data_IF_630132711197
#
_entry.id   IF_630132711197
#
_cell.length_a   1.000
_cell.length_b   1.000
_cell.length_c   1.000
_cell.angle_alpha   90.00
_cell.angle_beta   90.00
_cell.angle_gamma   90.00
#
_symmetry.space_group_name_H-M   'P 1'
#
loop_
_entity.id
_entity.type
_entity.pdbx_description
1 polymer ?
#
# COMPACT_ATOMS: atom_id res chain seq x y z
N UNK A 1 20.82 20.48 29.64
CA UNK A 1 21.59 21.12 29.40
C UNK A 1 21.85 19.79 27.94
N UNK A 2 21.90 20.08 26.89
CA UNK A 2 22.06 19.31 25.28
C UNK A 2 23.10 18.45 25.68
N UNK A 3 24.67 18.83 25.80
CA UNK A 3 25.55 18.24 26.47
C UNK A 3 25.55 17.08 27.19
N UNK A 4 24.68 17.22 27.96
CA UNK A 4 24.53 16.30 29.13
C UNK A 4 23.83 14.95 28.72
N UNK A 5 23.33 14.61 27.28
CA UNK A 5 22.62 13.49 26.76
C UNK A 5 23.46 12.53 26.77
N UNK A 6 23.30 11.18 27.58
CA UNK A 6 24.34 10.09 27.14
C UNK A 6 23.37 8.94 26.51
N UNK A 7 24.25 7.89 26.00
CA UNK A 7 23.34 6.57 25.85
C UNK A 7 22.52 6.26 26.47
N UNK A 8 22.49 6.23 27.54
CA UNK A 8 21.95 5.43 29.00
C UNK A 8 20.56 6.30 28.77
N UNK A 9 20.72 7.57 28.87
CA UNK A 9 18.96 8.59 28.87
C UNK A 9 18.31 7.73 27.46
N UNK A 10 19.27 7.56 26.31
CA UNK A 10 17.73 7.28 25.20
C UNK A 10 17.88 5.89 25.53
N UNK A 11 18.50 4.97 25.58
CA UNK A 11 17.96 3.43 25.83
C UNK A 11 17.03 4.16 27.43
N UNK A 12 16.94 4.33 28.00
CA UNK A 12 16.46 4.36 29.17
C UNK A 12 14.41 4.31 28.56
N UNK A 13 14.80 5.93 27.54
CA UNK A 13 13.45 6.62 27.08
C UNK A 13 13.01 5.22 26.39
N UNK A 14 13.72 4.50 25.42
CA UNK A 14 13.15 3.45 24.50
C UNK A 14 12.90 2.18 25.01
N UNK A 15 13.58 2.01 26.77
CA UNK A 15 12.82 1.34 27.41
C UNK A 15 11.50 1.21 28.23
N UNK A 16 11.43 2.63 28.41
CA UNK A 16 10.03 3.03 29.08
C UNK A 16 8.97 2.76 27.79
N UNK A 17 9.74 3.70 27.04
CA UNK A 17 8.62 3.47 26.13
C UNK A 17 7.81 2.08 25.23
N UNK A 18 8.61 0.82 25.81
CA UNK A 18 7.91 -0.26 25.59
C UNK A 18 7.12 -0.92 26.70
N UNK A 19 7.94 -0.68 28.02
CA UNK A 19 7.39 -0.96 28.99
C UNK A 19 5.48 -0.32 29.13
N UNK A 20 5.04 -1.58 29.58
CA UNK A 20 3.81 -1.12 29.93
C UNK A 20 3.39 -0.02 30.43
N UNK A 21 1.84 1.15 30.76
CA UNK A 21 1.59 2.28 31.56
C UNK A 21 1.35 1.66 32.53
N UNK A 22 1.67 2.35 33.89
CA UNK A 22 1.51 2.01 35.04
C UNK A 22 -0.16 2.21 35.25
N UNK A 23 -1.10 2.84 34.64
CA UNK A 23 -2.49 2.78 34.26
C UNK A 23 -3.03 1.68 33.04
N UNK A 24 -2.38 0.08 33.04
CA UNK A 24 -2.73 -0.97 32.62
C UNK A 24 -2.85 -0.62 31.00
N UNK A 25 -2.24 0.24 30.61
CA UNK A 25 -1.96 0.19 28.44
C UNK A 25 -0.73 -0.85 28.14
N UNK A 26 -0.77 -1.50 27.15
CA UNK A 26 0.36 -1.66 26.71
C UNK A 26 1.36 -0.89 26.01
N UNK A 27 2.41 -1.29 26.58
CA UNK A 27 3.44 -0.40 25.81
C UNK A 27 3.82 -0.14 24.45
N UNK A 28 4.58 1.28 23.89
CA UNK A 28 4.45 1.12 22.62
C UNK A 28 4.80 0.12 21.96
N UNK A 29 4.96 -0.19 20.10
CA UNK A 29 4.80 -1.49 19.51
C UNK A 29 6.58 -1.03 18.93
N UNK A 30 8.01 -1.53 18.79
CA UNK A 30 9.08 -1.93 18.55
C UNK A 30 8.63 -0.81 17.35
N UNK A 31 8.27 -0.86 16.40
CA UNK A 31 8.16 0.23 15.03
C UNK A 31 8.47 1.59 15.41
N UNK A 32 7.19 1.95 16.12
CA UNK A 32 7.25 3.04 16.82
C UNK A 32 8.72 3.65 17.55
N UNK A 33 9.02 2.50 18.33
CA UNK A 33 10.41 3.10 19.30
C UNK A 33 11.65 2.91 18.31
N UNK A 34 11.25 2.81 17.22
CA UNK A 34 12.61 2.63 15.82
C UNK A 34 12.09 3.86 15.43
N UNK A 35 10.93 4.41 15.00
CA UNK A 35 10.45 5.04 14.50
C UNK A 35 10.71 6.68 15.24
N UNK A 36 10.63 6.90 16.70
CA UNK A 36 11.00 7.88 17.47
C UNK A 36 12.73 7.73 17.24
N UNK A 37 13.33 7.02 17.57
CA UNK A 37 15.08 6.83 17.56
C UNK A 37 15.33 7.79 16.03
N UNK A 38 14.95 7.35 15.08
CA UNK A 38 15.33 7.82 13.93
C UNK A 38 15.01 9.57 13.63
N UNK A 39 13.82 9.79 13.93
CA UNK A 39 13.50 11.33 14.41
C UNK A 39 14.71 12.12 15.40
N UNK A 40 14.77 11.35 16.49
CA UNK A 40 15.72 11.63 17.68
C UNK A 40 17.40 11.79 17.25
N UNK A 41 17.49 10.75 16.42
CA UNK A 41 18.88 10.94 16.05
C UNK A 41 19.47 11.45 15.06
N UNK A 42 17.98 11.89 14.12
CA UNK A 42 18.19 12.76 12.85
C UNK A 42 18.61 14.25 13.46
N UNK A 43 17.70 14.63 14.68
CA UNK A 43 18.19 15.89 15.52
C UNK A 43 19.32 16.02 16.23
N UNK A 44 19.87 15.11 16.70
CA UNK A 44 21.01 14.62 17.40
C UNK A 44 22.27 15.32 16.01
N UNK A 45 22.00 14.15 15.22
CA UNK A 45 22.89 14.35 14.37
C UNK A 45 23.10 16.08 13.59
N UNK A 46 21.88 16.97 13.79
CA UNK A 46 22.08 17.92 13.34
C UNK A 46 22.73 19.04 14.30
N UNK A 47 22.40 18.34 15.59
CA UNK A 47 23.36 18.78 16.56
C UNK A 47 24.85 19.04 16.54
N UNK A 48 25.32 17.64 16.00
CA UNK A 48 26.49 17.24 16.39
C UNK A 48 26.98 18.28 14.75
N UNK A 49 26.36 18.44 13.56
CA UNK A 49 26.92 19.38 12.41
C UNK A 49 26.70 20.90 13.23
N UNK A 50 26.05 21.18 13.63
CA UNK A 50 26.22 22.56 14.28
C UNK A 50 27.33 22.54 15.31
N UNK A 51 27.83 21.61 15.97
CA UNK A 51 28.77 21.43 16.91
C UNK A 51 28.83 21.66 17.98
N UNK A 52 27.50 21.92 18.41
CA UNK A 52 26.84 21.70 19.96
C UNK A 52 26.82 20.44 20.41
N UNK A 53 27.12 19.59 19.97
CA UNK A 53 27.04 18.19 20.18
C UNK A 53 28.73 17.75 19.27
N UNK A 54 29.44 16.55 20.23
CA UNK A 54 30.86 16.29 19.85
C UNK A 54 30.15 15.02 18.37
N UNK A 55 29.18 14.35 19.34
CA UNK A 55 28.88 12.96 18.60
C UNK A 55 27.41 12.78 18.67
N UNK A 56 26.79 11.70 17.88
CA UNK A 56 25.55 11.56 17.75
C UNK A 56 25.25 10.13 18.84
N UNK A 57 24.96 10.52 20.46
CA UNK A 57 24.98 9.39 21.34
C UNK A 57 24.00 8.48 20.92
N UNK A 58 23.20 8.74 19.95
CA UNK A 58 21.98 7.99 19.14
C UNK A 58 22.77 6.56 18.50
N UNK A 59 23.64 6.49 18.51
CA UNK A 59 24.27 5.75 17.37
C UNK A 59 24.72 4.66 18.62
N UNK A 60 24.74 4.31 19.33
CA UNK A 60 25.22 3.71 20.86
C UNK A 60 23.87 3.21 21.99
N UNK A 61 23.14 2.77 21.10
CA UNK A 61 21.89 2.35 22.05
C UNK A 61 21.58 1.72 20.71
N UNK A 62 20.90 0.37 21.85
CA UNK A 62 19.82 -0.90 21.33
C UNK A 62 19.04 -0.46 21.03
N UNK A 63 18.58 -0.93 19.35
CA UNK A 63 17.41 -1.05 19.16
C UNK A 63 16.19 -2.19 18.92
N UNK A 64 15.13 -2.30 19.40
CA UNK A 64 14.45 -3.73 19.45
C UNK A 64 14.05 -3.91 18.19
N UNK A 65 13.96 -5.48 18.35
CA UNK A 65 14.28 -6.04 16.67
C UNK A 65 12.25 -5.82 16.72
N UNK A 66 12.05 -5.21 15.44
CA UNK A 66 10.36 -5.11 14.74
C UNK A 66 10.57 -6.53 13.60
N UNK A 67 9.26 -7.27 14.25
CA UNK A 67 9.32 -8.47 13.85
C UNK A 67 8.38 -8.02 12.16
N UNK A 68 8.67 -8.14 11.19
CA UNK A 68 7.51 -7.94 9.77
C UNK A 68 6.18 -8.40 9.87
N UNK A 69 4.62 -7.64 10.39
CA UNK A 69 3.81 -7.84 10.33
C UNK A 69 3.67 -8.75 8.72
N UNK A 70 3.07 -9.89 8.72
CA UNK A 70 2.52 -10.72 7.16
C UNK A 70 1.53 -9.64 6.86
N UNK A 71 1.74 -9.08 5.87
CA UNK A 71 0.56 -8.84 4.92
C UNK A 71 -0.59 -9.94 4.23
N UNK A 72 -1.70 -9.60 4.63
CA UNK A 72 -2.89 -10.60 4.04
C UNK A 72 -3.19 -10.07 2.95
N UNK A 73 -2.30 -10.76 1.24
CA UNK A 73 -3.18 -10.43 0.23
C UNK A 73 -4.55 -11.64 0.53
N UNK A 74 -5.62 -10.88 -0.05
CA UNK A 74 -6.65 -11.51 -0.61
C UNK A 74 -6.13 -12.43 -1.63
N UNK A 75 -6.62 -13.42 -1.54
CA UNK A 75 -7.18 -14.46 -3.05
C UNK A 75 -8.05 -13.95 -3.75
N UNK A 76 -8.18 -14.61 -5.15
CA UNK A 76 -9.39 -14.11 -5.97
C UNK A 76 -10.29 -14.15 -5.42
N UNK A 77 -10.55 -15.26 -5.08
CA UNK A 77 -12.27 -15.60 -4.70
C UNK A 77 -12.48 -14.92 -2.93
N UNK A 78 -11.48 -14.64 -2.93
CA UNK A 78 -11.49 -13.80 -1.62
C UNK A 78 -11.86 -12.40 -1.49
N UNK A 79 -11.21 -12.07 -3.00
CA UNK A 79 -11.67 -10.38 -2.97
C UNK A 79 -13.25 -10.57 -3.96
N UNK A 80 -13.21 -11.54 -4.30
CA UNK A 80 -14.48 -11.29 -5.34
C UNK A 80 -15.77 -11.44 -3.85
N UNK A 81 -15.42 -12.27 -2.87
CA UNK A 81 -16.48 -12.39 -1.74
C UNK A 81 -16.54 -10.79 -1.07
N UNK A 82 -15.31 -10.58 -1.19
CA UNK A 82 -15.50 -9.13 -0.48
C UNK A 82 -16.26 -8.10 -1.40
N UNK A 83 -16.05 -7.94 -2.70
CA UNK A 83 -16.50 -6.97 -3.42
C UNK A 83 -18.40 -7.53 -3.87
N UNK A 84 -18.54 -8.58 -3.99
CA UNK A 84 -20.43 -9.29 -3.33
C UNK A 84 -20.65 -8.78 -2.24
N UNK A 85 -20.10 -8.41 -0.82
CA UNK A 85 -20.34 -8.31 0.31
C UNK A 85 -20.89 -6.90 0.28
N UNK A 86 -19.81 -6.26 -0.69
CA UNK A 86 -19.78 -4.63 -0.79
C UNK A 86 -21.07 -4.12 -1.54
N UNK A 87 -21.42 -4.88 -2.58
CA UNK A 87 -22.89 -4.82 -3.52
C UNK A 87 -23.81 -4.20 -2.53
N UNK A 88 -24.48 -2.62 -2.70
CA UNK A 88 -25.15 -1.42 -1.57
C UNK A 88 -24.49 -0.93 -1.25
N UNK A 89 -23.48 -1.03 -0.34
CA UNK A 89 -22.04 -0.08 0.24
C UNK A 89 -22.00 0.87 -0.51
N UNK A 90 -22.13 2.33 -0.20
CA UNK A 90 -21.87 3.30 -0.62
C UNK A 90 -20.20 3.38 -0.96
N UNK A 91 -19.23 2.33 -0.68
CA UNK A 91 -18.18 2.89 -1.28
C UNK A 91 -17.84 1.39 -1.48
N UNK A 92 -18.75 0.41 -2.54
CA UNK A 92 -18.51 -0.70 -3.25
C UNK A 92 -17.34 -0.08 -4.22
N UNK A 93 -17.76 1.08 -4.63
CA UNK A 93 -16.90 1.40 -6.30
C UNK A 93 -15.40 1.70 -5.73
N UNK A 94 -15.80 2.68 -4.74
CA UNK A 94 -14.28 2.86 -3.89
C UNK A 94 -13.51 1.80 -3.83
N UNK A 95 -13.92 0.66 -3.09
CA UNK A 95 -13.47 -0.59 -2.93
C UNK A 95 -12.64 -1.78 -3.94
N UNK A 96 -13.49 -1.66 -4.99
CA UNK A 96 -13.66 -2.31 -7.11
C UNK A 96 -12.27 -1.33 -7.49
N UNK A 97 -12.20 0.38 -7.16
CA UNK A 97 -10.92 0.71 -7.64
C UNK A 97 -9.83 0.66 -6.98
N UNK A 98 -10.03 0.29 -5.73
CA UNK A 98 -8.42 0.02 -4.95
C UNK A 98 -8.20 -1.28 -5.04
N UNK A 99 -8.75 -2.36 -5.32
CA UNK A 99 -8.54 -3.71 -5.75
C UNK A 99 -7.90 -3.91 -7.42
N UNK A 100 -8.65 -2.84 -8.04
CA UNK A 100 -8.21 -2.92 -9.53
C UNK A 100 -6.92 -2.24 -9.86
N UNK A 101 -6.59 -1.46 -8.99
CA UNK A 101 -5.74 -0.23 -9.59
C UNK A 101 -4.47 -0.19 -8.44
N UNK A 102 -4.80 -0.65 -7.32
CA UNK A 102 -3.63 -0.55 -6.49
C UNK A 102 -3.63 0.47 -5.91
N UNK A 103 -4.08 1.69 -5.99
CA UNK A 103 -4.23 2.72 -5.17
C UNK A 103 -4.12 2.67 -3.68
N UNK A 104 -3.20 3.90 -3.09
CA UNK A 104 -2.91 3.56 -2.18
C UNK A 104 -4.34 4.41 -1.45
N UNK A 105 -4.83 4.24 -0.02
CA UNK A 105 -6.25 4.79 0.15
C UNK A 105 -6.27 6.28 0.17
N UNK A 106 -5.27 7.11 0.79
CA UNK A 106 -5.60 8.49 0.44
C UNK A 106 -5.65 8.97 -0.95
N UNK A 107 -4.57 8.25 -1.77
CA UNK A 107 -5.06 8.25 -3.30
C UNK A 107 -6.54 8.48 -3.75
N UNK A 108 -6.57 7.39 -3.49
CA UNK A 108 -8.33 6.67 -4.30
C UNK A 108 -9.15 7.40 -3.28
N UNK A 109 -9.22 8.19 -2.17
CA UNK A 109 -9.90 8.78 -2.13
C UNK A 109 -10.10 10.54 -2.15
N UNK A 110 -8.56 10.88 -2.87
CA UNK A 110 -8.50 11.81 -3.75
C UNK A 110 -9.21 11.95 -4.86
N UNK A 111 -9.49 11.17 -5.58
CA UNK A 111 -9.88 10.98 -6.98
C UNK A 111 -11.35 11.84 -7.36
N UNK A 112 -10.81 12.60 -8.29
CA UNK A 112 -11.87 13.51 -8.68
C UNK A 112 -12.36 13.02 -10.48
N UNK A 113 -13.65 13.47 -10.69
CA UNK A 113 -14.17 13.10 -12.37
C UNK A 113 -13.05 13.39 -13.08
N UNK A 114 -12.14 14.53 -13.02
CA UNK A 114 -11.36 15.05 -14.26
C UNK A 114 -9.99 13.95 -14.11
N UNK A 115 -9.90 13.72 -13.09
CA UNK A 115 -8.79 12.38 -13.47
C UNK A 115 -9.38 11.21 -14.04
N UNK A 116 -10.74 10.84 -14.63
CA UNK A 116 -11.44 9.74 -14.98
C UNK A 116 -11.20 10.22 -16.35
N UNK A 117 -10.71 9.26 -17.58
CA UNK A 117 -10.56 9.20 -18.85
C UNK A 117 -11.63 8.26 -19.31
N UNK A 118 -12.46 7.98 -19.73
CA UNK A 118 -13.87 7.02 -19.91
C UNK A 118 -13.03 6.41 -21.51
N UNK A 119 -12.77 7.46 -22.18
CA UNK A 119 -12.56 7.17 -23.99
C UNK A 119 -10.70 6.32 -23.70
N UNK A 120 -10.46 6.91 -22.92
CA UNK A 120 -8.93 5.95 -23.17
C UNK A 120 -9.17 4.89 -21.73
N UNK A 121 -10.19 4.58 -20.83
CA UNK A 121 -10.50 3.45 -20.12
C UNK A 121 -9.29 3.76 -18.88
N UNK A 122 -8.99 5.03 -18.25
CA UNK A 122 -7.59 5.46 -17.15
C UNK A 122 -8.28 6.28 -16.16
N UNK A 123 -7.67 6.20 -15.12
CA UNK A 123 -7.65 7.00 -13.90
C UNK A 123 -5.88 7.80 -14.04
N UNK A 124 -6.17 9.37 -13.87
CA UNK A 124 -4.56 9.87 -13.54
C UNK A 124 -4.59 10.00 -12.05
N UNK A 125 -3.30 9.65 -11.57
CA UNK A 125 -3.63 9.67 -9.91
C UNK A 125 -2.40 10.86 -9.63
N UNK A 126 -3.22 11.94 -9.12
CA UNK A 126 -2.65 13.32 -9.28
C UNK A 126 -2.52 13.94 -7.59
N UNK A 127 -3.16 13.74 -7.21
CA UNK A 127 -3.54 13.84 -5.46
C UNK A 127 -3.24 12.96 -4.27
N UNK A 128 -3.16 12.97 -2.96
CA UNK A 128 -3.55 11.82 -2.11
C UNK A 128 -4.32 13.40 -1.05
N UNK A 129 -4.83 11.96 0.08
CA UNK A 129 -5.74 12.70 1.28
C UNK A 129 -4.74 12.67 2.07
N UNK A 130 -4.93 13.64 3.79
CA UNK A 130 -3.92 13.24 4.48
C UNK A 130 -5.33 13.77 5.47
N UNK A 131 -4.88 13.35 6.74
CA UNK A 131 -5.55 14.19 8.04
C UNK A 131 -5.05 14.43 8.75
N UNK A 132 -5.10 15.78 8.77
CA UNK A 132 -4.62 16.78 9.75
C UNK A 132 -5.56 17.32 10.90
N UNK A 133 -5.48 17.43 11.77
CA UNK A 133 -5.82 17.49 13.15
C UNK A 133 -7.12 17.29 12.93
N UNK A 134 -7.36 16.25 12.92
CA UNK A 134 -8.93 15.45 12.76
C UNK A 134 -9.79 15.34 11.77
N UNK A 135 -8.94 16.86 10.69
CA UNK A 135 -9.49 16.65 9.31
C UNK A 135 -9.07 16.03 8.22
N UNK A 136 -9.71 16.00 7.48
CA UNK A 136 -9.08 15.65 5.76
C UNK A 136 -9.03 16.87 4.81
N UNK A 137 -7.51 16.33 4.52
CA UNK A 137 -6.94 17.39 3.21
C UNK A 137 -6.34 16.77 2.43
N UNK A 138 -6.38 17.59 1.31
CA UNK A 138 -5.73 17.38 0.07
C UNK A 138 -3.51 17.68 0.53
N UNK A 139 -2.96 16.84 -0.33
CA UNK A 139 -1.63 16.85 -0.24
C UNK A 139 -1.05 16.44 -1.41
N UNK A 140 -0.16 17.41 -1.77
CA UNK A 140 0.16 16.94 -3.01
C UNK A 140 1.20 16.04 -3.19
N UNK A 141 1.17 15.36 -4.58
CA UNK A 141 1.71 13.63 -4.80
C UNK A 141 2.98 13.80 -3.90
N UNK A 142 3.80 13.09 -2.83
CA UNK A 142 5.32 13.38 -2.20
C UNK A 142 6.37 12.98 -3.55
N UNK A 143 6.57 12.60 -5.12
CA UNK A 143 7.33 12.87 -6.11
C UNK A 143 6.47 12.76 -6.92
N UNK A 144 7.09 13.25 -8.62
CA UNK A 144 6.70 13.48 -9.72
C UNK A 144 5.93 12.17 -9.99
N UNK A 145 7.16 10.98 -10.06
CA UNK A 145 6.41 9.83 -10.07
C UNK A 145 5.02 9.01 -9.37
N UNK A 146 4.90 9.66 -8.39
CA UNK A 146 3.62 9.42 -7.85
C UNK A 146 2.28 9.59 -9.16
N UNK A 147 2.97 10.79 -9.91
CA UNK A 147 1.66 10.98 -11.02
C UNK A 147 2.00 9.86 -11.47
N UNK A 148 0.93 9.26 -12.39
CA UNK A 148 0.63 8.05 -13.36
C UNK A 148 -1.03 8.17 -13.47
N UNK A 149 -0.57 7.37 -14.61
CA UNK A 149 -2.16 7.08 -15.53
C UNK A 149 -1.68 5.51 -15.28
N UNK A 150 -3.36 5.31 -15.14
CA UNK A 150 -3.78 3.64 -14.66
C UNK A 150 -4.68 3.26 -15.81
N UNK A 151 -4.51 2.30 -16.49
CA UNK A 151 -5.63 1.69 -17.26
C UNK A 151 -6.13 0.63 -16.51
N UNK A 152 -7.27 1.03 -16.74
CA UNK A 152 -8.68 0.45 -16.33
C UNK A 152 -8.93 -1.13 -17.26
N UNK A 153 -9.74 -2.17 -16.35
CA UNK A 153 -10.57 -3.51 -16.86
C UNK A 153 -11.92 -2.24 -17.39
N UNK A 154 -12.25 -2.87 -18.65
CA UNK A 154 -13.43 -2.27 -19.33
C UNK A 154 -14.29 -2.32 -18.19
N UNK A 155 -14.53 -3.32 -17.51
CA UNK A 155 -15.86 -3.62 -16.56
C UNK A 155 -15.44 -2.68 -15.45
N UNK A 156 -14.53 -2.06 -14.79
CA UNK A 156 -14.24 -0.92 -14.26
C UNK A 156 -14.71 0.63 -14.70
N UNK A 157 -14.37 0.55 -16.33
CA UNK A 157 -14.92 1.86 -16.98
C UNK A 157 -16.37 1.76 -16.59
N UNK A 158 -16.75 1.04 -17.39
CA UNK A 158 -18.53 0.60 -16.98
C UNK A 158 -18.79 1.35 -15.33
N UNK A 159 -18.26 0.35 -14.47
CA UNK A 159 -19.31 0.68 -13.24
C UNK A 159 -18.94 1.84 -12.84
N UNK A 160 -17.71 2.76 -13.16
CA UNK A 160 -17.72 3.76 -13.17
C UNK A 160 -18.22 5.04 -13.87
N UNK A 161 -19.05 4.80 -14.49
CA UNK A 161 -19.98 6.04 -15.63
C UNK A 161 -21.49 5.14 -15.11
N UNK A 162 -21.16 4.46 -14.21
CA UNK A 162 -22.93 4.20 -13.74
C UNK A 162 -22.85 4.96 -12.18
N UNK A 163 -21.64 5.11 -11.21
CA UNK A 163 -21.70 6.01 -10.21
C UNK A 163 -21.49 6.92 -10.75
N UNK A 164 -20.92 7.70 -12.07
CA UNK A 164 -21.09 8.66 -12.18
C UNK A 164 -22.34 9.48 -12.08
N UNK A 165 -23.28 8.50 -13.41
CA UNK A 165 -24.73 8.49 -13.35
C UNK A 165 -25.50 9.29 -11.98
N UNK A 166 -25.12 8.37 -10.87
CA UNK A 166 -26.02 8.43 -9.68
C UNK A 166 -24.87 9.64 -9.00
N UNK A 167 -24.56 9.82 -8.97
CA UNK A 167 -23.57 11.31 -8.10
C UNK A 167 -24.32 12.26 -8.58
N UNK A 168 -24.19 13.10 -7.33
CA UNK A 168 -24.67 14.34 -7.52
C UNK A 168 -23.89 15.01 -8.15
N UNK A 169 -24.51 16.00 -9.28
CA UNK A 169 -24.01 16.65 -10.10
C UNK A 169 -22.75 17.67 -10.18
N UNK A 170 -23.31 18.30 -9.28
CA UNK A 170 -22.06 19.32 -8.62
C UNK A 170 -21.02 18.45 -8.17
N UNK A 171 -20.54 17.58 -8.02
CA UNK A 171 -20.14 16.69 -7.19
C UNK A 171 -18.90 16.88 -8.11
N UNK A 172 -17.23 17.64 -8.01
CA UNK A 172 -16.36 17.44 -8.83
C UNK A 172 -15.40 16.12 -7.80
N UNK A 173 -15.60 15.43 -6.59
CA UNK A 173 -15.04 14.23 -6.03
C UNK A 173 -15.67 13.06 -6.82
N UNK A 174 -15.22 11.69 -6.86
CA UNK A 174 -15.41 10.51 -7.27
C UNK A 174 -16.27 9.89 -6.02
N UNK A 175 -15.74 9.50 -4.97
CA UNK A 175 -16.12 9.46 -3.73
C UNK A 175 -16.15 10.61 -2.67
N UNK A 176 -17.63 11.40 -2.66
CA UNK A 176 -18.27 12.08 -1.65
C UNK A 176 -17.90 11.88 -0.79
N UNK A 177 -18.18 12.90 0.74
CA UNK A 177 -18.88 11.86 1.65
C UNK A 177 -20.28 12.69 1.85
N UNK A 178 -21.65 11.97 2.61
CA UNK A 178 -22.76 12.69 2.46
C UNK A 178 -23.08 13.95 2.41
N UNK A 179 -21.84 14.87 2.96
CA UNK A 179 -22.23 16.07 3.14
C UNK A 179 -21.57 16.65 1.72
N UNK A 180 -20.85 16.37 0.90
CA UNK A 180 -20.00 16.31 -0.57
C UNK A 180 -18.51 16.56 -0.57
N UNK A 181 -17.82 16.64 1.10
CA UNK A 181 -16.65 16.98 1.18
C UNK A 181 -16.09 15.66 1.14
N UNK A 182 -14.85 15.37 1.05
CA UNK A 182 -13.65 14.00 1.54
C UNK A 182 -13.90 13.37 2.26
N UNK A 183 -14.02 12.27 2.36
CA UNK A 183 -14.12 11.18 2.74
C UNK A 183 -13.04 10.99 3.83
N UNK A 184 -13.47 10.25 5.32
CA UNK A 184 -12.15 10.02 6.16
C UNK A 184 -11.97 8.95 6.18
N UNK A 185 -10.89 8.52 6.08
CA UNK A 185 -10.13 6.98 6.17
C UNK A 185 -10.48 6.06 7.07
N UNK A 186 -10.85 6.80 8.71
CA UNK A 186 -10.65 5.90 9.44
C UNK A 186 -12.69 5.73 9.52
N UNK A 187 -13.46 7.00 8.89
CA UNK A 187 -14.68 6.18 8.69
C UNK A 187 -15.16 5.05 7.90
N UNK A 188 -14.45 5.30 6.46
CA UNK A 188 -14.56 3.97 5.62
C UNK A 188 -14.14 3.06 6.11
N UNK A 189 -12.65 2.84 7.43
CA UNK A 189 -12.62 1.79 7.99
C UNK A 189 -13.48 1.50 8.80
N UNK A 190 -13.86 1.90 9.27
CA UNK A 190 -14.65 1.43 10.58
C UNK A 190 -15.96 1.38 9.95
N UNK A 191 -16.63 2.03 9.62
CA UNK A 191 -17.71 2.05 9.44
C UNK A 191 -18.68 1.10 7.87
N UNK A 192 -17.64 0.94 6.89
CA UNK A 192 -17.90 -0.17 5.71
C UNK A 192 -16.54 -0.49 6.07
N UNK A 193 -15.69 -1.40 5.49
CA UNK A 193 -14.63 -1.68 5.26
C UNK A 193 -14.61 -2.94 6.31
N UNK A 194 -14.37 -2.89 7.49
CA UNK A 194 -14.83 -3.45 8.14
C UNK A 194 -15.57 -4.87 8.82
N UNK A 195 -16.78 -4.11 8.70
CA UNK A 195 -18.57 -4.51 8.96
C UNK A 195 -18.19 -5.62 7.68
N UNK A 196 -17.78 -5.35 6.39
CA UNK A 196 -18.00 -5.64 5.14
C UNK A 196 -16.88 -6.76 5.19
N UNK A 197 -15.78 -7.00 5.69
CA UNK A 197 -15.05 -7.95 5.84
C UNK A 197 -15.43 -9.39 6.85
N UNK A 198 -16.56 -8.73 7.82
CA UNK A 198 -16.96 -9.80 8.86
C UNK A 198 -18.28 -10.31 7.80
N UNK A 199 -18.82 -9.38 6.73
CA UNK A 199 -19.91 -9.97 6.26
C UNK A 199 -19.13 -10.99 4.81
N UNK A 200 -18.00 -11.27 4.72
CA UNK A 200 -17.69 -11.50 3.79
C UNK A 200 -16.88 -13.15 4.56
N UNK A 201 -16.78 -12.90 5.36
CA UNK A 201 -16.11 -14.66 6.14
C UNK A 201 -14.53 -13.92 6.29
N UNK A 202 -14.15 -12.49 5.95
CA UNK A 202 -12.64 -12.72 6.24
C UNK A 202 -11.94 -12.16 7.17
N UNK A 203 -10.80 -12.05 7.32
CA UNK A 203 -9.93 -11.37 8.65
C UNK A 203 -9.88 -10.32 9.18
N UNK A 204 -10.30 -10.07 10.50
CA UNK A 204 -10.64 -8.57 10.73
C UNK A 204 -9.28 -8.03 10.51
N UNK A 205 -8.07 -8.70 10.18
CA UNK A 205 -6.55 -8.25 10.29
C UNK A 205 -6.41 -7.45 9.27
N UNK A 206 -6.99 -8.08 7.58
CA UNK A 206 -7.09 -7.37 6.89
C UNK A 206 -7.14 -5.79 6.67
N UNK A 207 -6.61 -4.90 6.80
CA UNK A 207 -6.39 -3.33 6.33
C UNK A 207 -6.74 -2.80 5.07
N UNK A 208 -7.21 -1.74 5.24
CA UNK A 208 -7.93 -1.01 3.43
C UNK A 208 -6.63 -0.72 2.71
N UNK A 209 -5.50 -0.72 3.81
CA UNK A 209 -4.04 -0.76 2.42
C UNK A 209 -3.37 -2.00 2.09
N UNK A 210 -4.31 -3.06 2.18
CA UNK A 210 -3.85 -4.48 2.15
C UNK A 210 -4.85 -4.56 0.96
N UNK A 211 -5.42 -3.68 0.28
CA UNK A 211 -6.37 -4.07 -0.73
C UNK A 211 -4.75 -3.89 -1.89
N UNK A 212 -4.15 -2.63 -1.78
CA UNK A 212 -3.03 -2.91 -2.80
C UNK A 212 -2.18 -4.31 -2.72
N UNK A 213 -1.72 -4.41 -1.69
CA UNK A 213 -1.01 -5.93 -1.76
C UNK A 213 -1.78 -7.11 -2.50
N UNK A 214 -3.42 -7.01 -2.27
CA UNK A 214 -3.91 -7.93 -3.31
C UNK A 214 -3.96 -7.23 -4.48
N UNK A 215 -3.77 -6.31 -4.67
CA UNK A 215 -3.82 -5.91 -6.35
C UNK A 215 -2.60 -6.26 -7.18
N UNK A 216 -1.61 -6.10 -6.35
CA UNK A 216 0.08 -6.50 -6.66
C UNK A 216 0.53 -8.07 -6.70
N UNK A 217 -0.06 -8.86 -5.50
CA UNK A 217 -0.28 -9.97 -5.81
C UNK A 217 -0.87 -10.65 -6.56
N UNK A 218 -2.04 -10.68 -6.83
CA UNK A 218 -2.98 -11.27 -8.39
C UNK A 218 -2.26 -10.96 -9.68
N UNK A 219 -1.36 -9.61 -9.61
CA UNK A 219 -1.19 -9.40 -10.79
C UNK A 219 0.14 -10.30 -10.82
N UNK A 220 1.55 -10.59 -10.05
CA UNK A 220 2.08 -10.86 -10.12
C UNK A 220 2.09 -12.63 -10.15
N UNK A 221 0.72 -12.96 -9.37
CA UNK A 221 0.60 -14.47 -9.82
C UNK A 221 -0.07 -14.74 -11.39
N UNK A 222 -0.75 -13.33 -12.26
CA UNK A 222 -0.98 -13.44 -13.28
C UNK A 222 0.32 -13.55 -14.61
N UNK A 223 1.31 -13.29 -13.63
CA UNK A 223 2.56 -13.44 -14.46
C UNK A 223 2.87 -12.05 -15.34
N UNK A 224 2.21 -10.55 -14.41
CA UNK A 224 2.14 -9.47 -15.73
C UNK A 224 4.12 -9.03 -14.22
N UNK A 225 4.94 -8.73 -15.55
CA UNK A 225 6.09 -8.20 -15.41
C UNK A 225 6.43 -7.53 -14.46
N UNK A 226 7.20 -7.18 -13.30
CA UNK A 226 7.32 -6.38 -12.25
C UNK A 226 7.50 -5.30 -11.90
N UNK A 227 8.00 -4.88 -13.31
CA UNK A 227 8.29 -3.44 -14.08
C UNK A 227 6.97 -2.34 -13.69
N UNK A 228 5.82 -3.63 -14.58
CA UNK A 228 4.38 -2.90 -14.39
C UNK A 228 3.62 -2.55 -13.34
N UNK A 229 4.17 -3.85 -12.88
CA UNK A 229 3.49 -3.97 -11.23
C UNK A 229 4.02 -2.51 -10.62
N UNK A 230 5.12 -2.39 -10.20
CA UNK A 230 5.64 -1.34 -9.40
C UNK A 230 5.51 0.16 -10.03
N UNK A 231 4.87 0.16 -11.74
CA UNK A 231 4.76 1.44 -12.50
C UNK A 231 3.81 1.58 -11.74
N UNK A 232 2.27 0.72 -11.86
CA UNK A 232 0.68 0.77 -11.68
C UNK A 232 0.81 1.01 -10.09
N UNK A 233 2.22 0.74 -8.70
CA UNK A 233 1.68 0.84 -7.91
C UNK A 233 2.76 2.20 -7.34
N UNK A 234 3.03 2.66 -8.18
CA UNK A 234 4.25 4.41 -8.08
C UNK A 234 5.31 3.62 -6.96
N UNK A 235 5.71 2.96 -6.92
CA UNK A 235 6.91 2.98 -6.41
C UNK A 235 8.15 3.44 -6.89
N UNK A 236 8.83 4.08 -6.00
CA UNK A 236 10.30 4.84 -6.59
C UNK A 236 11.31 4.03 -6.90
N UNK A 237 11.32 2.52 -6.99
CA UNK A 237 12.17 1.89 -7.75
C UNK A 237 11.69 0.34 -8.02
N UNK A 238 12.09 -0.32 -8.55
CA UNK A 238 11.42 -1.90 -8.56
C UNK A 238 12.21 -2.72 -7.38
N UNK A 239 13.00 -2.58 -7.32
CA UNK A 239 13.75 -3.17 -5.90
C UNK A 239 12.22 -2.78 -4.65
N UNK A 240 12.17 -1.95 -4.30
CA UNK A 240 10.73 -1.84 -3.35
C UNK A 240 9.79 -3.07 -4.10
N UNK A 241 9.18 -3.30 -4.96
CA UNK A 241 8.13 -3.96 -5.33
C UNK A 241 9.15 -5.73 -5.13
N UNK A 242 10.24 -5.36 -5.48
CA UNK A 242 10.67 -7.04 -5.28
C UNK A 242 11.09 -7.67 -3.96
N UNK A 243 11.56 -6.58 -3.47
CA UNK A 243 11.46 -6.95 -1.93
C UNK A 243 10.33 -6.94 -0.81
N UNK A 244 9.16 -6.28 -1.51
CA UNK A 244 7.67 -6.58 -0.85
C UNK A 244 6.80 -8.12 -0.88
N UNK A 245 7.65 -7.90 -2.43
CA UNK A 245 6.47 -9.86 -2.92
C UNK A 245 7.55 -11.00 -3.36
N UNK A 246 8.47 -10.80 -2.96
CA UNK A 246 9.62 -11.81 -3.11
C UNK A 246 9.09 -13.44 -2.94
N UNK A 247 8.60 -13.30 -1.89
CA UNK A 247 7.71 -14.53 -1.84
C UNK A 247 6.50 -15.08 -2.53
N UNK A 248 6.20 -14.41 -3.54
CA UNK A 248 4.99 -15.01 -4.52
C UNK A 248 5.67 -14.93 -5.94
N UNK A 249 6.61 -14.72 -6.06
CA UNK A 249 7.61 -15.07 -6.70
C UNK A 249 8.43 -16.57 -7.16
N UNK A 250 8.12 -17.28 -6.57
CA UNK A 250 8.59 -18.82 -6.27
C UNK A 250 7.82 -19.25 -7.44
N UNK A 251 8.37 -20.21 -8.34
CA UNK A 251 8.12 -21.10 -9.35
C UNK A 251 7.94 -19.88 -10.63
N UNK A 252 8.55 -18.72 -11.01
CA UNK A 252 8.78 -17.93 -12.09
C UNK A 252 10.07 -18.53 -12.94
N UNK A 253 10.76 -19.52 -12.20
CA UNK A 253 12.13 -20.09 -12.57
C UNK A 253 11.15 -21.17 -14.00
N UNK A 254 10.28 -21.87 -13.14
CA UNK A 254 9.62 -23.42 -13.83
C UNK A 254 9.08 -22.38 -14.95
N UNK A 255 8.09 -21.52 -14.34
CA UNK A 255 7.47 -20.66 -16.00
C UNK A 255 7.91 -20.67 -16.85
N UNK A 256 9.34 -19.73 -16.65
CA UNK A 256 10.74 -19.51 -17.59
C UNK A 256 10.91 -20.36 -18.60
N UNK A 257 11.65 -21.57 -17.62
CA UNK A 257 12.08 -22.74 -18.47
C UNK A 257 11.01 -23.30 -19.08
N UNK A 258 9.91 -23.53 -18.75
CA UNK A 258 8.45 -23.88 -19.60
C UNK A 258 8.19 -22.99 -20.95
N UNK A 259 8.33 -21.73 -20.71
CA UNK A 259 7.69 -20.92 -21.79
C UNK A 259 9.04 -20.82 -22.93
N UNK A 260 10.14 -20.70 -22.40
CA UNK A 260 11.80 -21.16 -23.11
C UNK A 260 11.93 -22.47 -23.38
N UNK A 261 11.14 -23.55 -23.19
CA UNK A 261 10.94 -25.17 -23.53
C UNK A 261 10.20 -24.79 -24.71
N UNK A 262 9.04 -24.12 -25.04
CA UNK A 262 7.85 -24.05 -26.07
C UNK A 262 8.19 -22.75 -26.99
N UNK A 263 9.27 -21.95 -26.46
CA UNK A 263 9.41 -21.38 -27.41
C UNK A 263 10.85 -22.07 -28.40
N UNK A 264 11.20 -22.32 -28.11
CA UNK A 264 13.23 -23.09 -28.46
C UNK A 264 12.92 -24.74 -28.76
N UNK A 265 11.77 -25.20 -28.27
CA UNK A 265 12.55 -27.02 -28.86
C UNK A 265 11.07 -27.34 -28.95
N UNK A 266 9.94 -26.14 -29.96
CA UNK A 266 8.59 -26.40 -30.21
C UNK A 266 8.42 -27.94 -31.61
N UNK A 267 9.61 -28.52 -31.22
CA UNK A 267 9.26 -30.01 -32.38
C UNK A 267 10.83 -31.06 -32.02
N UNK A 268 11.13 -31.01 -31.10
CA UNK A 268 11.87 -32.27 -30.44
C UNK A 268 11.26 -33.88 -29.82
N UNK A 269 10.03 -33.17 -30.06
CA UNK A 269 8.94 -34.05 -29.33
C UNK A 269 8.59 -34.83 -30.10
N UNK A 270 9.00 -35.69 -31.33
CA UNK A 270 8.71 -36.88 -32.06
C UNK A 270 10.03 -37.41 -33.01
N UNK A 271 11.09 -37.93 -32.39
CA UNK A 271 11.52 -39.12 -33.54
C UNK A 271 13.14 -38.36 -34.52
N UNK A 272 14.08 -37.82 -33.45
CA UNK A 272 15.53 -38.09 -33.80
C UNK A 272 16.35 -37.79 -32.76
N UNK A 273 17.21 -38.05 -31.76
CA UNK A 273 18.08 -38.04 -31.20
C UNK A 273 19.43 -37.28 -31.73
N UNK A 274 19.06 -35.76 -31.19
CA UNK A 274 20.26 -35.36 -31.71
C UNK A 274 21.65 -35.72 -30.82
N UNK A 275 22.20 -36.34 -31.60
CA UNK A 275 24.00 -37.37 -30.96
C UNK A 275 24.98 -36.02 -31.80
N UNK A 276 25.58 -35.40 -30.26
CA UNK A 276 26.78 -34.62 -30.23
C UNK A 276 27.41 -35.44 -30.51
N UNK A 277 28.11 -35.57 -31.60
CA UNK A 277 29.60 -35.94 -31.92
C UNK A 277 30.97 -34.40 -31.23
#
# INVERSE_FOLDING_TARGET
KLTKLAPVDVQSLYTKMLAPEERGGMGLTPRTVINTHRVLSSAVKQAVKWRMLSQNVCQYVDLPKSQPQEMHALSESESERFLEAAKGDRCCVLFAVMLSTGLRPGEALALMWKDFDPMKGTITVQRATESLKGRTTFKPPKTPKSRRSIKLPEYLVKLLLEHEGVSPISSVLMFPSTKGTLLNERNVVLRHFKPLLAVAGLPHSVRLYDLRHTHATLLLKAGVHIKIVSERLGHSSIALTADTYSHVLPGMQDEAASKLNAMLFKGTGTGNGIVYN
#
